data_IF_726493337271
#
_entry.id   IF_726493337271
#
_cell.length_a   1.000
_cell.length_b   1.000
_cell.length_c   1.000
_cell.angle_alpha   90.00
_cell.angle_beta   90.00
_cell.angle_gamma   90.00
#
_symmetry.space_group_name_H-M   'P 1'
#
loop_
_entity.id
_entity.type
_entity.pdbx_description
1 polymer ?
#
# COMPACT_ATOMS: atom_id res chain seq x y z
N UNK A 1 3.48 -5.25 -6.93
CA UNK A 1 4.26 -4.29 -8.00
C UNK A 1 5.38 -4.58 -7.56
N UNK A 2 6.50 -5.19 -8.51
CA UNK A 2 7.59 -5.02 -8.59
C UNK A 2 8.74 -3.93 -8.72
N UNK A 3 9.15 -3.56 -7.91
CA UNK A 3 9.77 -2.39 -7.39
C UNK A 3 10.67 -1.74 -8.35
N UNK A 4 10.93 -0.77 -8.84
CA UNK A 4 11.35 -0.59 -10.50
C UNK A 4 11.40 -1.22 -11.88
N UNK A 5 10.18 -2.31 -12.03
CA UNK A 5 10.10 -2.54 -13.10
C UNK A 5 8.40 -1.72 -13.13
N UNK A 6 8.24 -1.03 -14.49
CA UNK A 6 7.37 -0.76 -14.98
C UNK A 6 6.58 -1.35 -16.46
N UNK A 7 7.51 -2.36 -16.86
CA UNK A 7 6.71 -3.30 -17.92
C UNK A 7 6.15 -4.19 -17.48
N UNK A 8 6.46 -4.86 -15.88
CA UNK A 8 5.27 -5.76 -15.53
C UNK A 8 4.13 -5.45 -14.78
N UNK A 9 3.15 -5.83 -15.79
CA UNK A 9 1.71 -5.62 -15.82
C UNK A 9 0.84 -6.77 -14.96
N UNK A 10 0.69 -6.78 -13.78
CA UNK A 10 -0.07 -8.36 -13.21
C UNK A 10 -1.32 -7.84 -12.90
N UNK A 11 -2.52 -8.49 -13.88
CA UNK A 11 -4.25 -8.28 -13.57
C UNK A 11 -4.61 -9.37 -12.67
N UNK A 12 -4.80 -8.37 -11.83
CA UNK A 12 -5.96 -8.75 -10.64
C UNK A 12 -7.39 -8.36 -10.10
N UNK A 13 -8.08 -9.46 -9.38
CA UNK A 13 -9.52 -8.89 -9.18
C UNK A 13 -10.35 -8.77 -7.91
N UNK A 14 -10.72 -7.67 -7.74
CA UNK A 14 -11.29 -7.70 -6.02
C UNK A 14 -12.48 -6.52 -6.22
N UNK A 15 -13.36 -7.47 -5.02
CA UNK A 15 -14.59 -6.85 -4.59
C UNK A 15 -14.46 -4.93 -4.58
N UNK A 16 -14.78 -4.29 -5.27
CA UNK A 16 -15.32 -3.06 -4.61
C UNK A 16 -16.04 -3.01 -3.35
N UNK A 17 -15.25 -2.05 -2.01
CA UNK A 17 -15.52 -1.94 -0.68
C UNK A 17 -16.03 -1.10 -0.26
N UNK A 18 -15.65 -0.16 -0.65
CA UNK A 18 -16.22 1.41 -0.74
C UNK A 18 -15.66 2.52 -1.62
N UNK A 19 -15.87 3.92 -1.97
CA UNK A 19 -15.53 4.78 -2.22
C UNK A 19 -15.06 5.80 -1.30
N UNK A 20 -14.02 5.94 -1.48
CA UNK A 20 -13.46 7.41 -0.31
C UNK A 20 -12.90 8.71 -0.95
N UNK A 21 -13.32 9.59 -0.38
CA UNK A 21 -12.38 11.14 -0.78
C UNK A 21 -11.15 10.37 0.12
N UNK A 22 -9.85 10.98 -0.59
CA UNK A 22 -8.53 10.70 0.10
C UNK A 22 -7.31 12.32 -0.42
N UNK A 23 -7.26 12.65 0.52
CA UNK A 23 -6.43 14.03 0.43
C UNK A 23 -4.58 13.36 0.77
N UNK A 24 -3.88 13.89 0.16
CA UNK A 24 -2.46 13.12 -0.71
C UNK A 24 -2.05 14.29 -0.07
N UNK A 25 -0.49 14.29 0.23
CA UNK A 25 0.59 15.26 0.79
C UNK A 25 0.70 16.11 0.50
N UNK A 26 0.36 16.49 -1.21
CA UNK A 26 0.27 18.13 -1.67
C UNK A 26 -1.09 19.07 -1.42
N UNK A 27 -1.98 18.22 -0.79
CA UNK A 27 -3.34 18.63 -0.53
C UNK A 27 -4.00 18.55 -1.56
N UNK A 28 -4.09 17.45 -2.29
CA UNK A 28 -4.82 17.06 -3.57
C UNK A 28 -6.13 16.17 -2.93
N UNK A 29 -7.32 16.61 -3.47
CA UNK A 29 -8.41 15.30 -2.76
C UNK A 29 -8.52 14.49 -4.46
N UNK A 30 -9.07 13.12 -4.31
CA UNK A 30 -9.74 12.34 -5.58
C UNK A 30 -10.49 11.40 -4.48
N UNK A 31 -11.14 10.95 -5.69
CA UNK A 31 -11.98 9.76 -5.12
C UNK A 31 -11.53 8.78 -5.70
N UNK A 32 -11.18 7.82 -4.52
CA UNK A 32 -10.55 6.26 -4.64
C UNK A 32 -11.65 5.07 -4.42
N UNK A 33 -11.37 4.18 -5.06
CA UNK A 33 -11.90 2.69 -5.14
C UNK A 33 -10.88 2.48 -3.75
N UNK A 34 -12.02 1.48 -2.48
CA UNK A 34 -11.51 1.23 -1.60
C UNK A 34 -11.09 -0.15 -1.86
N UNK A 35 -10.55 -1.00 -1.54
CA UNK A 35 -10.90 -3.01 -1.31
C UNK A 35 -10.05 -3.40 -0.39
N UNK A 36 -10.85 -4.53 0.01
CA UNK A 36 -9.93 -5.27 1.09
C UNK A 36 -9.23 -6.56 0.49
N UNK A 37 -7.70 -6.04 1.46
CA UNK A 37 -7.26 -7.07 0.53
C UNK A 37 -5.56 -7.42 1.85
N UNK A 38 -5.35 -9.19 2.05
CA UNK A 38 -4.34 -9.11 2.82
C UNK A 38 -2.87 -8.54 2.47
N UNK A 39 -2.43 -7.79 3.60
CA UNK A 39 -1.15 -7.29 3.26
C UNK A 39 -0.18 -8.52 4.40
N UNK A 40 1.12 -9.36 3.87
CA UNK A 40 2.38 -9.41 4.38
C UNK A 40 3.31 -8.47 4.68
N UNK A 41 3.66 -8.96 5.91
CA UNK A 41 4.79 -7.82 6.89
C UNK A 41 5.43 -9.27 7.41
N UNK A 42 7.15 -9.69 7.05
CA UNK A 42 7.72 -10.51 8.08
C UNK A 42 7.03 -11.93 7.69
N UNK A 43 6.74 -12.31 9.03
CA UNK A 43 5.75 -13.96 9.13
C UNK A 43 4.04 -13.59 9.61
N UNK A 44 3.71 -12.04 9.56
CA UNK A 44 2.47 -11.42 9.96
C UNK A 44 1.75 -10.94 8.49
N UNK A 45 0.61 -12.23 8.66
CA UNK A 45 -0.65 -11.83 7.60
C UNK A 45 -1.91 -10.91 8.19
N UNK A 46 -2.78 -10.04 7.50
CA UNK A 46 -4.05 -9.64 8.42
C UNK A 46 -5.03 -9.03 7.11
N UNK A 47 -5.92 -8.44 7.37
CA UNK A 47 -6.66 -7.62 5.94
C UNK A 47 -6.28 -6.38 6.13
N UNK A 48 -6.26 -5.81 4.87
CA UNK A 48 -6.34 -4.13 5.14
C UNK A 48 -7.13 -3.37 4.20
N UNK A 49 -7.99 -2.14 4.52
CA UNK A 49 -8.13 -1.67 3.11
C UNK A 49 -7.63 -0.74 2.81
N UNK A 50 -7.06 -0.91 1.30
CA UNK A 50 -6.50 -0.49 0.69
C UNK A 50 -7.24 0.58 -0.80
N UNK A 51 -6.44 1.96 -0.86
CA UNK A 51 -7.08 2.38 -1.88
C UNK A 51 -6.47 2.44 -3.24
N UNK A 52 -6.98 2.29 -4.33
CA UNK A 52 -6.72 2.63 -5.48
C UNK A 52 -6.23 3.63 -5.88
N UNK A 53 -4.96 4.50 -6.63
CA UNK A 53 -4.09 5.17 -7.35
C UNK A 53 -3.31 5.04 -7.96
N UNK A 54 -3.04 5.63 -9.00
CA UNK A 54 -1.52 5.26 -10.18
C UNK A 54 -0.90 6.37 -9.51
N UNK A 55 0.40 5.74 -8.91
CA UNK A 55 1.67 5.80 -8.27
C UNK A 55 2.49 5.82 -9.01
N UNK A 56 2.60 5.33 -10.29
CA UNK A 56 4.04 5.51 -11.56
C UNK A 56 5.29 6.22 -11.26
N UNK A 57 4.97 7.45 -11.25
CA UNK A 57 6.06 8.19 -10.98
C UNK A 57 6.97 7.74 -9.58
N UNK A 58 6.19 7.61 -8.28
CA UNK A 58 6.93 7.89 -6.88
C UNK A 58 7.52 6.18 -6.62
N UNK A 59 8.86 6.69 -6.26
CA UNK A 59 9.96 5.91 -5.25
C UNK A 59 9.15 4.54 -4.88
N UNK A 60 8.09 4.74 -4.33
CA UNK A 60 7.01 3.20 -3.43
C UNK A 60 5.90 3.75 -4.13
N UNK A 61 5.36 2.74 -4.72
CA UNK A 61 4.42 2.72 -5.53
C UNK A 61 3.19 2.12 -4.53
N UNK A 62 3.70 1.73 -3.34
CA UNK A 62 2.51 1.15 -2.38
C UNK A 62 3.13 2.32 -0.91
N UNK A 63 1.99 3.05 -0.32
CA UNK A 63 2.07 3.43 1.05
C UNK A 63 1.38 3.02 1.69
N UNK A 64 1.94 2.44 3.11
CA UNK A 64 1.30 1.70 4.39
C UNK A 64 0.94 2.99 5.34
N UNK A 65 -0.18 3.07 5.32
CA UNK A 65 -0.89 4.06 7.08
C UNK A 65 -1.05 3.86 8.19
N UNK A 66 -0.68 3.87 8.95
CA UNK A 66 -0.53 3.73 10.37
C UNK A 66 -1.96 3.39 10.64
N UNK A 67 -3.36 3.49 10.04
CA UNK A 67 -4.31 2.31 10.44
C UNK A 67 -3.97 0.89 9.83
N UNK A 68 -3.11 0.41 8.41
CA UNK A 68 -2.99 -0.43 8.40
C UNK A 68 -2.20 -1.20 9.40
N UNK A 69 -0.86 -0.75 9.68
CA UNK A 69 0.04 -1.02 10.87
C UNK A 69 -0.15 -1.01 12.35
N UNK A 70 -1.95 -0.45 12.62
CA UNK A 70 -2.19 0.04 14.30
C UNK A 70 -1.78 -1.36 14.45
N UNK A 71 -1.30 -1.48 15.99
CA UNK A 71 -1.67 -2.50 16.86
C UNK A 71 -0.26 -3.50 16.69
N UNK A 72 0.32 -3.60 15.67
CA UNK A 72 1.13 -4.88 14.40
C UNK A 72 1.90 -4.62 14.09
N UNK A 73 2.70 -3.46 14.07
CA UNK A 73 3.68 -2.94 13.29
C UNK A 73 3.91 -2.02 14.37
N UNK A 74 6.18 -2.14 14.02
CA UNK A 74 6.76 -0.47 14.97
C UNK A 74 7.98 -0.52 13.87
N UNK A 75 7.47 1.22 13.58
CA UNK A 75 9.04 1.29 12.28
C UNK A 75 9.72 2.15 12.97
N UNK A 76 11.14 1.53 12.56
CA UNK A 76 12.45 2.10 13.52
C UNK A 76 12.85 2.68 11.91
N UNK A 77 12.96 4.49 12.07
CA UNK A 77 13.34 5.51 10.92
C UNK A 77 14.85 5.14 10.57
N UNK A 78 15.56 4.58 11.03
CA UNK A 78 16.59 4.69 11.30
C UNK A 78 17.14 3.35 10.32
N UNK A 79 16.26 2.67 10.10
CA UNK A 79 16.43 1.18 9.57
C UNK A 79 15.64 0.49 8.74
N UNK A 80 16.33 -0.18 7.36
CA UNK A 80 15.32 -0.34 6.21
C UNK A 80 15.04 -1.88 6.24
N UNK A 81 14.31 -2.75 5.00
CA UNK A 81 14.11 -4.01 5.06
C UNK A 81 14.22 -4.92 6.21
N UNK A 82 13.88 -4.41 7.27
CA UNK A 82 13.60 -5.17 8.34
C UNK A 82 12.86 -6.60 8.50
N UNK A 83 11.72 -6.57 7.47
CA UNK A 83 10.68 -7.26 7.22
C UNK A 83 11.51 -8.46 6.03
N UNK A 84 12.52 -8.37 5.32
CA UNK A 84 13.24 -9.48 4.34
C UNK A 84 13.82 -8.34 3.58
N UNK A 85 14.63 -8.83 2.23
CA UNK A 85 15.31 -8.14 0.97
C UNK A 85 13.80 -8.02 0.32
N UNK A 86 13.97 -6.90 -0.54
CA UNK A 86 12.89 -6.93 -1.27
C UNK A 86 13.08 -7.47 -2.63
N UNK A 87 12.56 -8.38 -3.22
CA UNK A 87 12.51 -8.99 -4.50
C UNK A 87 11.53 -8.37 -5.96
#
# INVERSE_FOLDING_TARGET
PHQNDLTLEQACDAPILDERQVTDSGGHREMRYVILTPVHIGPFCWPVEMTLTNRDSMRFRMLLGRTAMASRVLVSPSSSYLAGEPR
#
